data_IF_574305573063
#
_entry.id   IF_574305573063
#
_cell.length_a   1.000
_cell.length_b   1.000
_cell.length_c   1.000
_cell.angle_alpha   90.00
_cell.angle_beta   90.00
_cell.angle_gamma   90.00
#
_symmetry.space_group_name_H-M   'P 1'
#
loop_
_entity.id
_entity.type
_entity.pdbx_description
1 polymer ?
#
# COMPACT_ATOMS: atom_id res chain seq x y z
N UNK A 1 23.93 0.03 -24.21
CA UNK A 1 24.63 -0.44 -23.05
C UNK A 1 23.49 -0.56 -21.90
N UNK A 2 22.58 -1.82 -21.83
CA UNK A 2 22.04 -2.16 -20.82
C UNK A 2 23.30 -2.49 -19.55
N UNK A 3 23.41 -1.46 -18.52
CA UNK A 3 24.02 -2.13 -17.16
C UNK A 3 23.51 -3.24 -16.79
N UNK A 4 24.37 -4.14 -16.72
CA UNK A 4 24.27 -5.16 -16.24
C UNK A 4 24.04 -5.06 -14.53
N UNK A 5 22.50 -5.02 -14.43
CA UNK A 5 22.29 -5.32 -12.77
C UNK A 5 23.02 -6.41 -12.25
N UNK A 6 23.46 -6.16 -11.06
CA UNK A 6 24.57 -6.62 -9.85
C UNK A 6 23.56 -8.19 -9.01
N UNK A 7 23.76 -9.06 -8.72
CA UNK A 7 23.24 -9.56 -8.14
C UNK A 7 22.18 -8.97 -6.95
N UNK A 8 23.35 -8.36 -6.17
CA UNK A 8 22.69 -7.37 -4.87
C UNK A 8 21.55 -6.60 -5.02
N UNK A 9 22.06 -6.00 -6.52
CA UNK A 9 20.64 -5.07 -7.29
C UNK A 9 19.46 -5.82 -7.61
N UNK A 10 19.31 -6.52 -8.52
CA UNK A 10 18.20 -7.72 -8.24
C UNK A 10 17.88 -8.18 -7.35
N UNK A 11 18.65 -8.57 -6.36
CA UNK A 11 17.66 -9.24 -4.80
C UNK A 11 17.43 -8.20 -4.23
N UNK A 12 18.10 -6.79 -3.97
CA UNK A 12 16.88 -5.53 -3.58
C UNK A 12 15.93 -5.41 -4.24
N UNK A 13 15.96 -5.12 -5.67
CA UNK A 13 14.49 -5.30 -6.42
C UNK A 13 13.64 -6.13 -6.01
N UNK A 14 13.84 -7.24 -5.93
CA UNK A 14 13.34 -8.00 -5.45
C UNK A 14 11.96 -7.89 -4.19
N UNK A 15 13.02 -7.72 -3.02
CA UNK A 15 12.85 -7.24 -1.59
C UNK A 15 11.58 -6.18 -2.01
N UNK A 16 11.99 -4.87 -2.78
CA UNK A 16 11.12 -3.88 -2.74
C UNK A 16 10.07 -4.36 -3.82
N UNK A 17 9.98 -5.46 -4.92
CA UNK A 17 8.47 -5.39 -5.25
C UNK A 17 7.90 -6.30 -4.13
N UNK A 18 8.34 -7.20 -3.60
CA UNK A 18 7.66 -7.67 -2.43
C UNK A 18 6.91 -6.85 -1.78
N UNK A 19 7.68 -6.07 -0.93
CA UNK A 19 6.97 -5.24 0.04
C UNK A 19 6.07 -4.54 -0.63
N UNK A 20 5.87 -3.80 -2.05
CA UNK A 20 5.02 -3.03 -2.37
C UNK A 20 3.74 -3.93 -2.46
N UNK A 21 3.96 -5.25 -3.18
CA UNK A 21 2.84 -6.22 -3.09
C UNK A 21 2.07 -6.40 -1.92
N UNK A 22 2.91 -6.79 -0.70
CA UNK A 22 2.11 -6.61 0.55
C UNK A 22 1.64 -4.79 0.95
N UNK A 23 2.07 -4.23 0.57
CA UNK A 23 0.92 -3.17 1.20
C UNK A 23 0.27 -3.03 -0.36
N UNK A 24 0.11 -2.76 -1.36
CA UNK A 24 -1.05 -3.37 -1.91
C UNK A 24 -1.93 -3.79 -1.62
N UNK A 25 -1.82 -4.89 -1.78
CA UNK A 25 -2.75 -6.03 -0.90
C UNK A 25 -3.37 -5.71 0.34
N UNK A 26 -2.26 -4.91 1.87
CA UNK A 26 -3.28 -4.55 2.48
C UNK A 26 -4.03 -3.35 1.98
N UNK A 27 -3.89 -1.88 1.65
CA UNK A 27 -4.69 -1.48 0.71
C UNK A 27 -6.05 -1.45 0.74
N UNK A 28 -5.88 -2.75 -0.53
CA UNK A 28 -7.15 -3.51 -0.38
C UNK A 28 -7.99 -4.00 0.59
N UNK A 29 -7.15 -4.72 1.82
CA UNK A 29 -8.16 -5.47 2.72
C UNK A 29 -8.74 -4.12 3.58
N UNK A 30 -8.22 -2.84 3.69
CA UNK A 30 -8.27 -1.84 4.21
C UNK A 30 -10.05 -1.17 3.71
N UNK A 31 -9.99 -1.19 2.09
CA UNK A 31 -10.70 -0.52 1.34
C UNK A 31 -12.10 -1.27 1.17
N UNK A 32 -11.85 -2.91 1.44
CA UNK A 32 -12.89 -3.71 0.85
C UNK A 32 -13.81 -3.48 2.60
N UNK A 33 -12.97 -3.32 4.08
CA UNK A 33 -13.34 -3.44 5.36
C UNK A 33 -14.17 -1.65 5.70
N UNK A 34 -13.60 -0.77 4.77
CA UNK A 34 -14.76 0.07 4.83
C UNK A 34 -15.65 0.50 3.49
N UNK A 35 -15.79 -0.76 2.95
CA UNK A 35 -16.34 -0.07 1.60
C UNK A 35 -16.09 0.36 0.80
N UNK A 36 -15.20 0.81 0.36
CA UNK A 36 -14.29 2.22 -0.67
C UNK A 36 -14.17 1.27 -1.97
N UNK A 37 -14.73 1.83 -3.10
CA UNK A 37 -14.46 1.41 -4.25
C UNK A 37 -13.99 2.14 -5.49
N UNK A 38 -13.97 3.24 -4.68
CA UNK A 38 -13.67 4.36 -5.70
C UNK A 38 -12.80 4.89 -4.41
N UNK A 39 -11.83 6.15 -4.93
CA UNK A 39 -11.49 7.18 -4.59
C UNK A 39 -12.17 8.23 -3.71
N UNK A 40 -13.42 8.86 -4.27
CA UNK A 40 -14.73 9.41 -3.98
C UNK A 40 -15.75 9.24 -2.55
N UNK A 41 -15.20 7.57 -2.35
CA UNK A 41 -15.77 7.24 -0.91
C UNK A 41 -15.13 7.31 -0.24
N UNK A 42 -13.82 8.02 -0.42
CA UNK A 42 -12.76 8.42 1.17
C UNK A 42 -13.51 9.80 1.64
N UNK A 43 -14.29 10.44 0.67
CA UNK A 43 -14.57 11.75 1.13
C UNK A 43 -15.89 11.65 2.08
N UNK A 44 -16.71 10.31 1.13
CA UNK A 44 -17.99 10.09 2.03
C UNK A 44 -17.93 9.52 3.64
N UNK A 45 -17.18 9.30 3.95
CA UNK A 45 -16.84 8.40 4.91
C UNK A 45 -16.93 9.44 6.32
N UNK A 46 -18.34 9.11 7.38
CA UNK A 46 -18.18 9.96 8.83
C UNK A 46 -16.63 10.10 9.33
N UNK A 47 -16.42 10.57 10.21
CA UNK A 47 -15.86 11.03 11.13
C UNK A 47 -15.23 10.18 11.77
N UNK A 48 -15.87 9.10 12.16
CA UNK A 48 -15.55 7.83 13.02
C UNK A 48 -14.74 7.01 11.98
N UNK A 49 -15.29 6.28 11.00
CA UNK A 49 -15.29 5.83 10.04
C UNK A 49 -13.40 5.97 9.32
N UNK A 50 -13.79 7.42 8.91
CA UNK A 50 -12.45 7.83 8.35
C UNK A 50 -11.44 8.16 9.34
N UNK A 51 -11.51 8.12 10.64
CA UNK A 51 -10.42 8.23 11.62
C UNK A 51 -9.89 7.30 11.61
N UNK A 52 -10.86 5.84 11.65
CA UNK A 52 -10.39 4.73 11.50
C UNK A 52 -9.51 3.84 10.13
N UNK A 53 -10.18 4.59 9.32
CA UNK A 53 -9.33 4.09 7.86
C UNK A 53 -8.21 5.09 8.20
N UNK A 54 -8.07 6.36 8.14
CA UNK A 54 -6.69 6.98 8.48
C UNK A 54 -5.30 6.19 9.65
N UNK A 55 -6.19 5.67 10.60
CA UNK A 55 -5.17 5.05 11.41
C UNK A 55 -4.71 3.91 11.04
N UNK A 56 -5.39 2.81 9.84
CA UNK A 56 -4.98 1.69 9.56
C UNK A 56 -4.11 1.99 8.18
N UNK A 57 -4.61 3.37 7.68
CA UNK A 57 -3.63 3.53 7.00
C UNK A 57 -1.80 3.56 6.89
N UNK A 58 -1.75 4.68 8.06
CA UNK A 58 -0.38 4.83 8.63
C UNK A 58 0.23 3.68 8.99
N UNK A 59 -0.64 2.64 9.43
CA UNK A 59 0.35 0.94 9.93
C UNK A 59 0.59 0.47 8.24
N UNK A 60 0.43 0.97 7.57
CA UNK A 60 0.82 0.11 5.80
C UNK A 60 2.26 0.53 6.04
N UNK A 61 3.10 -0.59 5.76
CA UNK A 61 4.57 -0.44 5.36
C UNK A 61 4.95 0.72 4.53
N UNK A 62 5.77 1.91 5.17
CA UNK A 62 6.08 2.75 4.03
C UNK A 62 6.57 2.22 3.12
N UNK A 63 6.84 2.33 1.75
CA UNK A 63 7.69 2.48 0.35
C UNK A 63 8.33 3.51 0.68
N UNK A 64 9.39 3.41 1.59
CA UNK A 64 10.32 4.33 1.44
C UNK A 64 11.56 3.94 0.70
#
# INVERSE_FOLDING_TARGET
MAELMTAKQEKYLHDLIAEKEAADEKWIEICDKYGITKEEDIYTLNRDKASLFIGELLHLPLLL
#
